data_IF_809530989181
#
_entry.id   IF_809530989181
#
_cell.length_a   1.000
_cell.length_b   1.000
_cell.length_c   1.000
_cell.angle_alpha   90.00
_cell.angle_beta   90.00
_cell.angle_gamma   90.00
#
_symmetry.space_group_name_H-M   'P 1'
#
loop_
_entity.id
_entity.type
_entity.pdbx_description
1 polymer ?
#
# COMPACT_ATOMS: atom_id res chain seq x y z
N UNK A 1 10.10 9.46 -13.08
CA UNK A 1 10.54 9.24 -14.42
C UNK A 1 11.35 7.86 -14.00
N UNK A 2 12.56 8.61 -13.47
CA UNK A 2 13.40 7.00 -12.64
C UNK A 2 13.11 5.92 -12.57
N UNK A 3 12.16 6.32 -11.49
CA UNK A 3 11.66 4.66 -10.42
C UNK A 3 10.61 4.26 -11.55
N UNK A 4 10.03 4.68 -11.99
CA UNK A 4 9.17 4.08 -13.41
C UNK A 4 9.75 3.04 -14.07
N UNK A 5 10.64 3.88 -14.89
CA UNK A 5 12.06 3.12 -16.00
C UNK A 5 12.39 1.86 -15.00
N UNK A 6 13.22 2.05 -13.76
CA UNK A 6 13.22 1.06 -12.78
C UNK A 6 12.12 -0.26 -12.31
N UNK A 7 11.28 0.22 -12.61
CA UNK A 7 10.56 -0.72 -12.03
C UNK A 7 9.75 -1.44 -12.92
N UNK A 8 9.57 -0.94 -14.17
CA UNK A 8 9.46 -1.67 -15.93
C UNK A 8 10.53 -2.68 -15.74
N UNK A 9 11.89 -2.38 -15.80
CA UNK A 9 13.14 -3.19 -15.94
C UNK A 9 13.25 -4.29 -15.32
N UNK A 10 12.68 -3.90 -13.40
CA UNK A 10 12.67 -5.04 -13.12
C UNK A 10 11.44 -6.39 -13.24
N UNK A 11 10.44 -5.64 -13.42
CA UNK A 11 9.43 -6.34 -13.97
C UNK A 11 9.60 -7.43 -14.97
N UNK A 12 10.06 -6.94 -16.33
CA UNK A 12 10.73 -7.88 -17.27
C UNK A 12 11.71 -8.41 -17.27
N UNK A 13 12.67 -7.78 -16.67
CA UNK A 13 13.22 -9.12 -16.29
C UNK A 13 13.11 -10.34 -15.52
N UNK A 14 12.83 -9.86 -14.32
CA UNK A 14 12.36 -10.73 -13.45
C UNK A 14 10.67 -11.85 -13.87
N UNK A 15 10.46 -11.31 -15.18
CA UNK A 15 9.28 -12.22 -15.73
C UNK A 15 9.37 -13.37 -16.82
N UNK A 16 11.08 -12.62 -17.41
CA UNK A 16 12.15 -13.79 -18.53
C UNK A 16 12.60 -14.84 -17.85
N UNK A 17 13.37 -14.44 -16.57
CA UNK A 17 13.56 -14.94 -15.34
C UNK A 17 12.69 -16.05 -14.67
N UNK A 18 11.43 -15.87 -14.63
CA UNK A 18 10.46 -16.89 -13.59
C UNK A 18 9.99 -17.34 -15.24
N UNK A 19 9.59 -17.00 -16.14
CA UNK A 19 9.57 -18.36 -17.51
C UNK A 19 10.32 -18.97 -17.46
N UNK A 20 11.85 -18.75 -17.23
CA UNK A 20 13.06 -19.77 -17.62
C UNK A 20 12.76 -20.74 -16.72
N UNK A 21 13.16 -20.42 -15.40
CA UNK A 21 13.08 -20.74 -14.20
C UNK A 21 12.09 -21.84 -13.37
N UNK A 22 10.94 -21.26 -14.09
CA UNK A 22 9.48 -22.36 -13.79
C UNK A 22 9.58 -23.43 -14.29
N UNK A 23 10.30 -24.00 -15.69
CA UNK A 23 10.22 -24.72 -16.23
C UNK A 23 11.60 -26.22 -15.73
N UNK A 24 12.56 -25.36 -15.22
CA UNK A 24 13.22 -26.40 -15.08
C UNK A 24 13.69 -26.60 -13.56
N UNK A 25 12.86 -25.80 -12.76
CA UNK A 25 13.18 -26.23 -11.07
C UNK A 25 11.75 -24.96 -10.80
N UNK A 26 10.85 -25.76 -10.53
CA UNK A 26 9.60 -24.36 -9.79
C UNK A 26 9.92 -24.09 -8.57
N UNK A 27 10.42 -24.32 -7.56
CA UNK A 27 11.00 -23.88 -6.00
C UNK A 27 11.96 -22.47 -6.21
N UNK A 28 12.84 -23.03 -7.41
CA UNK A 28 13.10 -21.08 -7.36
C UNK A 28 12.95 -20.26 -7.55
N UNK A 29 11.72 -20.88 -8.79
CA UNK A 29 10.99 -19.56 -9.30
C UNK A 29 9.88 -19.10 -8.37
N UNK A 30 9.27 -19.66 -7.44
CA UNK A 30 9.02 -18.68 -5.98
C UNK A 30 10.49 -17.97 -5.65
N UNK A 31 11.15 -18.30 -5.39
CA UNK A 31 12.33 -17.01 -4.70
C UNK A 31 12.40 -16.25 -5.63
N UNK A 32 12.36 -16.41 -7.08
CA UNK A 32 12.96 -15.22 -7.84
C UNK A 32 11.58 -14.42 -7.55
N UNK A 33 10.22 -14.65 -7.94
CA UNK A 33 9.03 -14.12 -7.68
C UNK A 33 9.05 -13.43 -6.17
N UNK A 34 9.24 -13.88 -5.39
CA UNK A 34 9.45 -12.48 -3.95
C UNK A 34 10.55 -12.02 -3.84
N UNK A 35 11.65 -12.24 -4.56
CA UNK A 35 12.86 -11.06 -4.94
C UNK A 35 12.37 -9.86 -5.28
N UNK A 36 11.97 -10.06 -6.31
CA UNK A 36 11.36 -9.13 -7.70
C UNK A 36 10.52 -8.70 -6.84
N UNK A 37 9.03 -8.97 -5.93
CA UNK A 37 8.33 -8.57 -5.72
C UNK A 37 8.24 -7.46 -4.21
N UNK A 38 9.50 -8.01 -4.03
CA UNK A 38 10.23 -6.83 -2.60
C UNK A 38 11.34 -5.84 -3.24
N UNK A 39 11.96 -6.11 -4.17
CA UNK A 39 12.25 -5.31 -4.79
C UNK A 39 11.58 -4.10 -5.46
N UNK A 40 10.64 -4.52 -6.49
CA UNK A 40 9.51 -3.49 -6.41
C UNK A 40 8.98 -2.81 -5.59
N UNK A 41 8.79 -3.35 -4.25
CA UNK A 41 8.08 -2.82 -3.25
C UNK A 41 8.89 -1.67 -2.78
N UNK A 42 10.26 -1.92 -2.17
CA UNK A 42 11.05 -0.83 -2.37
C UNK A 42 11.39 0.63 -3.29
N UNK A 43 11.25 0.14 -4.33
CA UNK A 43 11.01 0.86 -5.35
C UNK A 43 9.88 1.99 -5.04
N UNK A 44 8.73 1.94 -4.70
CA UNK A 44 7.91 2.25 -4.82
C UNK A 44 7.78 2.94 -3.33
N UNK A 45 8.30 2.39 -2.43
CA UNK A 45 8.42 3.29 -0.90
C UNK A 45 9.13 4.87 -0.85
N UNK A 46 10.21 4.88 -1.63
CA UNK A 46 10.33 6.36 -2.08
C UNK A 46 10.06 7.18 -2.72
N UNK A 47 9.03 7.11 -3.75
CA UNK A 47 8.36 8.22 -4.21
C UNK A 47 7.01 8.61 -3.41
N UNK A 48 6.35 7.44 -2.93
CA UNK A 48 5.34 7.11 -1.72
C UNK A 48 5.82 8.69 -0.98
N UNK A 49 6.93 8.27 0.11
CA UNK A 49 7.41 9.00 1.01
C UNK A 49 7.57 10.51 0.47
N UNK A 50 7.95 10.82 -0.49
CA UNK A 50 7.86 12.39 -1.08
C UNK A 50 6.50 13.03 -1.17
N UNK A 51 5.25 11.93 -2.05
CA UNK A 51 4.28 12.74 -2.04
C UNK A 51 3.43 12.68 -0.53
N UNK A 52 3.92 11.77 0.52
CA UNK A 52 3.51 12.48 1.83
C UNK A 52 4.15 13.43 2.43
N UNK A 53 4.99 13.64 2.39
CA UNK A 53 6.02 14.87 2.45
C UNK A 53 5.12 16.37 2.09
N UNK A 54 5.19 16.37 0.24
CA UNK A 54 4.53 17.51 -0.23
C UNK A 54 3.03 17.69 0.47
N UNK A 55 2.18 16.96 0.77
CA UNK A 55 0.83 16.24 0.95
C UNK A 55 0.97 17.18 2.58
N UNK A 56 1.69 16.80 3.44
CA UNK A 56 2.27 17.43 5.11
C UNK A 56 2.81 18.51 4.76
N UNK A 57 3.58 19.14 3.87
CA UNK A 57 3.74 20.62 3.26
C UNK A 57 2.85 21.29 3.19
N UNK A 58 1.78 20.95 2.20
CA UNK A 58 0.26 21.57 1.81
C UNK A 58 -1.00 21.51 2.87
N UNK A 59 -0.90 20.60 3.50
CA UNK A 59 -1.72 20.56 4.83
C UNK A 59 -1.04 21.58 6.04
N UNK A 60 0.23 21.90 5.83
CA UNK A 60 0.32 23.25 6.95
C UNK A 60 -0.13 24.21 6.75
N UNK A 61 -0.01 24.40 5.41
CA UNK A 61 0.12 25.95 4.52
C UNK A 61 -1.81 26.08 4.80
N UNK A 62 -2.43 25.08 4.43
CA UNK A 62 -3.80 25.05 4.17
C UNK A 62 -4.60 24.64 5.73
N UNK A 63 -5.27 25.43 6.53
CA UNK A 63 -5.86 24.93 7.89
C UNK A 63 -6.68 23.96 8.35
N UNK A 64 -5.92 22.61 7.47
CA UNK A 64 -6.22 21.57 7.40
C UNK A 64 -5.97 21.04 9.07
N UNK A 65 -6.74 20.08 9.63
CA UNK A 65 -6.52 19.97 10.77
C UNK A 65 -5.40 19.13 10.46
N UNK A 66 -3.92 18.39 10.93
CA UNK A 66 -3.52 17.60 11.04
C UNK A 66 -3.86 16.19 11.00
N UNK A 67 -4.74 15.87 12.04
CA UNK A 67 -4.96 15.16 12.20
C UNK A 67 -5.49 14.09 10.95
N UNK A 68 -6.41 14.72 10.28
CA UNK A 68 -7.13 14.45 8.89
C UNK A 68 -5.96 13.44 7.82
N UNK A 69 -5.36 14.66 7.49
CA UNK A 69 -4.07 14.15 6.66
C UNK A 69 -3.60 12.68 7.19
N UNK A 70 -2.82 13.13 8.54
CA UNK A 70 -2.31 11.65 9.29
C UNK A 70 -3.36 10.73 9.62
N UNK A 71 -4.77 10.52 9.39
CA UNK A 71 -5.45 9.92 8.83
C UNK A 71 -5.40 9.04 7.95
N UNK A 72 -5.71 9.91 6.63
CA UNK A 72 -5.72 9.96 5.50
C UNK A 72 -4.57 8.93 4.96
N UNK A 73 -3.05 9.03 5.66
CA UNK A 73 -2.19 9.24 4.91
C UNK A 73 -1.95 7.29 5.87
N UNK A 74 -2.64 6.80 7.15
CA UNK A 74 -2.65 5.83 7.71
C UNK A 74 -3.36 4.96 7.47
N UNK A 75 -4.68 5.15 6.46
CA UNK A 75 -5.19 4.89 5.31
C UNK A 75 -5.16 4.12 4.70
N UNK A 76 -4.08 4.76 3.75
CA UNK A 76 -3.35 4.76 2.20
C UNK A 76 -1.83 3.82 2.55
N UNK A 77 -1.58 4.02 3.61
CA UNK A 77 -0.62 3.03 3.80
C UNK A 77 -1.07 1.70 4.52
N UNK A 78 -1.85 1.56 5.32
CA UNK A 78 -2.60 0.09 5.64
C UNK A 78 -2.78 -0.16 4.02
N UNK A 79 -3.87 0.22 3.39
CA UNK A 79 -4.16 -0.33 2.29
C UNK A 79 -3.10 -0.82 1.46
N UNK A 80 -1.95 0.19 1.08
CA UNK A 80 -0.73 -1.03 0.09
C UNK A 80 0.15 -1.47 1.05
N UNK A 81 0.27 -1.52 2.13
CA UNK A 81 0.91 -2.41 2.35
C UNK A 81 0.33 -3.84 2.57
N UNK A 82 -0.91 -3.89 3.18
CA UNK A 82 -1.85 -5.32 3.11
C UNK A 82 -2.34 -5.73 1.59
N UNK A 83 -2.54 -5.44 0.81
CA UNK A 83 -2.12 -5.32 -0.80
C UNK A 83 -0.85 -5.87 -1.44
N UNK A 84 0.04 -5.18 -0.77
CA UNK A 84 1.60 -5.61 -1.33
C UNK A 84 1.70 -7.02 -0.17
N UNK A 85 1.63 -7.23 0.40
CA UNK A 85 1.78 -8.64 1.83
C UNK A 85 0.82 -9.76 0.65
N UNK A 86 -0.24 -9.26 0.76
CA UNK A 86 -1.29 -10.43 0.28
C UNK A 86 -1.00 -10.50 -1.19
N UNK A 87 -0.30 -9.57 -1.97
CA UNK A 87 0.32 -10.34 -3.18
C UNK A 87 1.65 -10.89 -3.27
N UNK A 88 2.71 -10.62 -2.49
CA UNK A 88 3.67 -11.64 -2.44
C UNK A 88 3.46 -12.81 -1.66
N UNK A 89 2.35 -13.09 -1.06
CA UNK A 89 1.69 -14.37 -0.50
C UNK A 89 1.21 -15.55 -1.39
N UNK A 90 0.09 -14.24 -2.70
CA UNK A 90 -0.56 -14.95 -3.54
C UNK A 90 0.78 -15.30 -4.80
N UNK A 91 2.23 -15.22 -5.16
CA UNK A 91 3.55 -15.12 -5.95
C UNK A 91 4.34 -16.33 -5.18
N UNK A 92 4.05 -16.72 -3.68
CA UNK A 92 4.31 -17.87 -2.91
C UNK A 92 3.56 -19.06 -3.28
N UNK A 93 2.47 -18.69 -3.52
CA UNK A 93 1.26 -19.85 -3.94
C UNK A 93 0.08 -19.99 -2.57
N UNK A 94 0.47 -19.21 -1.89
CA UNK A 94 -0.59 -19.10 -0.49
C UNK A 94 -1.14 -18.10 -0.83
N UNK A 95 -2.33 -18.78 -1.34
CA UNK A 95 -3.55 -18.08 -1.41
C UNK A 95 -4.87 -17.58 -0.30
N UNK A 96 -4.34 -18.52 0.36
CA UNK A 96 -5.56 -18.85 1.75
C UNK A 96 -4.94 -17.49 2.98
N UNK A 97 -3.24 -17.59 2.62
CA UNK A 97 -3.01 -16.22 3.91
C UNK A 97 -2.96 -15.08 3.14
N UNK A 98 -3.03 -14.84 1.58
CA UNK A 98 -2.82 -13.53 1.05
C UNK A 98 -4.34 -13.05 1.13
N UNK A 99 -5.42 -13.88 1.27
CA UNK A 99 -7.58 -13.40 1.55
C UNK A 99 -7.09 -13.25 3.07
N UNK A 100 -6.43 -13.84 3.75
CA UNK A 100 -6.28 -13.75 4.96
C UNK A 100 -5.67 -12.09 5.67
N UNK A 101 -4.57 -11.74 5.01
CA UNK A 101 -3.33 -10.27 4.76
C UNK A 101 -4.40 -9.20 4.16
N UNK A 102 -5.70 -9.30 3.05
CA UNK A 102 -6.30 -8.38 2.88
C UNK A 102 -7.85 -8.32 3.72
N UNK A 103 -8.03 -9.36 4.01
CA UNK A 103 -9.31 -9.30 5.33
C UNK A 103 -8.81 -8.18 6.11
N UNK A 104 -7.79 -8.61 6.89
CA UNK A 104 -7.05 -8.01 7.99
C UNK A 104 -7.22 -6.40 7.64
N UNK A 105 -6.28 -6.44 6.66
CA UNK A 105 -6.01 -4.85 5.99
C UNK A 105 -7.83 -4.03 5.86
N UNK A 106 -9.01 -4.49 5.55
CA UNK A 106 -9.79 -3.96 5.19
C UNK A 106 -10.69 -4.10 6.73
N UNK A 107 -10.16 -4.71 7.68
CA UNK A 107 -10.72 -4.56 9.07
C UNK A 107 -9.68 -3.45 9.52
N UNK A 108 -8.70 -3.03 9.41
CA UNK A 108 -8.09 -2.32 10.31
C UNK A 108 -8.78 -0.87 9.42
N UNK A 109 -8.88 -0.72 7.87
CA UNK A 109 -8.91 0.80 7.15
C UNK A 109 -10.56 0.93 7.83
N UNK A 110 -11.74 -0.21 8.32
CA UNK A 110 -12.53 0.30 8.99
C UNK A 110 -12.91 0.63 10.22
N UNK A 111 -11.49 -0.59 11.25
CA UNK A 111 -11.65 0.98 12.31
C UNK A 111 -11.26 2.02 12.35
N UNK A 112 -10.11 2.97 11.72
CA UNK A 112 -9.71 3.97 11.35
C UNK A 112 -11.04 4.66 10.58
N UNK A 113 -12.06 4.07 9.81
CA UNK A 113 -13.06 5.39 9.63
C UNK A 113 -14.16 5.94 10.97
N UNK A 114 -14.56 4.97 12.01
CA UNK A 114 -15.16 5.09 13.23
C UNK A 114 -14.72 7.07 13.79
N UNK A 115 -13.38 7.20 13.57
CA UNK A 115 -13.01 8.42 14.24
C UNK A 115 -13.26 9.95 13.23
N UNK A 116 -13.59 9.05 12.01
CA UNK A 116 -13.72 10.23 10.37
C UNK A 116 -15.79 10.45 10.55
N UNK A 117 -15.82 9.05 10.92
CA UNK A 117 -17.47 9.76 11.03
C UNK A 117 -17.80 10.41 12.17
N UNK A 118 -16.80 9.71 13.57
CA UNK A 118 -17.21 10.57 14.78
C UNK A 118 -17.27 12.63 14.79
N UNK A 119 -15.98 12.52 13.69
CA UNK A 119 -15.53 13.67 13.88
C UNK A 119 -16.46 14.92 12.68
N UNK A 120 -16.87 14.26 11.59
CA UNK A 120 -18.22 14.57 10.89
C UNK A 120 -19.54 14.68 11.51
N UNK A 121 -20.16 14.12 12.39
CA UNK A 121 -20.91 13.98 13.00
C UNK A 121 -20.72 15.31 13.90
N UNK A 122 -19.86 15.20 14.79
CA UNK A 122 -19.66 16.10 15.97
C UNK A 122 -19.51 17.83 15.11
N UNK A 123 -19.15 18.06 14.03
CA UNK A 123 -19.27 18.98 12.97
C UNK A 123 -20.33 19.37 12.54
N UNK A 124 -21.28 18.49 12.26
CA UNK A 124 -22.47 18.38 11.69
C UNK A 124 -23.66 19.17 12.67
N UNK A 125 -23.55 18.75 13.92
CA UNK A 125 -24.43 18.79 15.15
C UNK A 125 -24.23 20.33 15.55
N UNK A 126 -22.64 21.15 15.60
CA UNK A 126 -22.26 22.23 15.98
C UNK A 126 -22.73 23.23 15.03
N UNK A 127 -23.21 22.90 13.47
CA UNK A 127 -23.21 23.41 12.50
C UNK A 127 -25.25 23.80 12.62
N UNK A 128 -26.18 22.87 13.49
CA UNK A 128 -26.70 22.74 13.36
C UNK A 128 -27.67 24.31 14.43
N UNK A 129 -28.31 24.32 13.80
CA UNK A 129 -29.17 26.19 15.07
C UNK A 129 -29.64 25.36 15.77
N UNK A 130 -29.46 24.98 17.25
CA UNK A 130 -30.26 24.76 18.14
C UNK A 130 -31.63 26.09 18.78
#
# INVERSE_FOLDING_TARGET
MAAAFQAVGIGLISTVLLLLLRRERPEWGVVVALAAGVALLFLVLVPLGRVVGTLTQLAGLGHLQGAYLTLLLKVLGIAYLTTLAAQVARDAGETLVAGRVELAGKVLILALALPIIRAITETLIHWLPT
#
